data_IF_990614040093
#
_entry.id   IF_990614040093
#
_cell.length_a   1.000
_cell.length_b   1.000
_cell.length_c   1.000
_cell.angle_alpha   90.00
_cell.angle_beta   90.00
_cell.angle_gamma   90.00
#
_symmetry.space_group_name_H-M   'P 1'
#
loop_
_entity.id
_entity.type
_entity.pdbx_description
1 polymer ?
#
# COMPACT_ATOMS: atom_id res chain seq x y z
N UNK A 1 -13.36 -4.12 30.80
CA UNK A 1 -12.40 -2.95 30.58
C UNK A 1 -13.27 -2.22 29.61
N UNK A 2 -14.17 -1.07 30.14
CA UNK A 2 -15.03 0.00 29.45
C UNK A 2 -14.26 0.42 28.03
N UNK A 3 -15.06 -0.05 27.33
CA UNK A 3 -15.19 0.44 25.82
C UNK A 3 -15.95 2.17 25.55
N UNK A 4 -15.15 3.16 24.79
CA UNK A 4 -16.13 4.46 24.66
C UNK A 4 -16.96 4.46 23.39
N UNK A 5 -16.86 3.08 22.59
CA UNK A 5 -17.95 3.03 21.61
C UNK A 5 -17.61 3.68 20.38
N UNK A 6 -16.46 4.71 20.67
CA UNK A 6 -16.10 5.72 19.47
C UNK A 6 -15.89 5.28 18.11
N UNK A 7 -15.69 4.43 17.77
CA UNK A 7 -15.92 3.63 16.29
C UNK A 7 -14.96 3.37 15.67
N UNK A 8 -13.47 4.19 16.14
CA UNK A 8 -12.36 4.28 15.55
C UNK A 8 -11.37 3.56 14.97
N UNK A 9 -12.16 1.84 15.69
CA UNK A 9 -11.20 0.94 15.50
C UNK A 9 -11.82 0.03 14.17
N UNK A 10 -13.30 0.35 13.70
CA UNK A 10 -14.14 0.45 12.70
C UNK A 10 -13.77 1.39 11.06
N UNK A 11 -12.96 2.26 11.25
CA UNK A 11 -13.03 2.94 10.23
C UNK A 11 -12.01 2.01 9.20
N UNK A 12 -11.26 1.15 9.27
CA UNK A 12 -10.65 0.56 7.84
C UNK A 12 -8.93 0.93 8.21
N UNK A 13 -8.34 1.68 8.76
CA UNK A 13 -7.35 1.92 8.78
C UNK A 13 -6.55 1.43 9.63
N UNK A 14 -5.02 1.26 9.34
CA UNK A 14 -4.03 0.46 10.29
C UNK A 14 -3.78 0.42 10.91
N UNK A 15 -3.78 1.87 11.58
CA UNK A 15 -3.57 2.37 12.94
C UNK A 15 -4.71 3.40 13.08
N UNK A 16 -5.69 3.63 14.44
CA UNK A 16 -6.56 4.42 14.64
C UNK A 16 -6.29 4.60 16.34
N UNK A 17 -6.67 6.11 16.92
CA UNK A 17 -6.57 6.61 17.92
C UNK A 17 -7.40 5.65 18.80
N UNK A 18 -6.86 5.57 19.90
CA UNK A 18 -8.08 4.65 21.36
C UNK A 18 -8.10 6.09 22.25
N UNK A 19 -8.92 7.01 22.64
CA UNK A 19 -9.15 7.25 23.57
C UNK A 19 -8.72 6.92 25.01
N UNK A 20 -9.91 5.50 24.92
CA UNK A 20 -9.07 4.92 26.52
C UNK A 20 -7.69 4.68 26.90
N UNK A 21 -7.14 4.50 25.56
CA UNK A 21 -5.42 4.28 25.54
C UNK A 21 -4.71 5.28 26.01
N UNK A 22 -5.51 6.69 25.04
CA UNK A 22 -4.97 7.99 24.91
C UNK A 22 -3.53 8.00 24.32
N UNK A 23 -3.43 6.84 23.25
CA UNK A 23 -2.74 6.30 21.90
C UNK A 23 -2.67 5.90 20.39
N UNK A 24 -2.52 5.73 19.93
CA UNK A 24 -2.69 4.87 18.40
C UNK A 24 -2.51 3.21 18.84
N UNK A 25 -3.19 3.15 18.06
CA UNK A 25 -3.61 1.42 18.25
C UNK A 25 -3.62 0.76 16.58
N UNK A 26 -2.71 -0.13 16.74
CA UNK A 26 -2.45 -1.41 15.43
C UNK A 26 -3.69 -1.90 15.25
N UNK A 27 -4.32 -1.90 14.07
CA UNK A 27 -5.56 -2.90 13.57
C UNK A 27 -4.85 -4.40 13.16
N UNK A 28 -4.53 -4.77 14.21
CA UNK A 28 -3.81 -6.41 13.29
C UNK A 28 -5.09 -6.95 12.47
N UNK A 29 -6.20 -6.79 12.35
CA UNK A 29 -6.74 -7.30 11.35
C UNK A 29 -6.61 -7.09 9.78
N UNK A 30 -6.34 -5.72 9.46
CA UNK A 30 -5.80 -4.92 8.65
C UNK A 30 -4.27 -5.64 8.12
N UNK A 31 -3.48 -5.43 9.22
CA UNK A 31 -2.16 -5.78 9.43
C UNK A 31 -1.90 -6.74 8.43
N UNK A 32 -2.88 -8.01 8.85
CA UNK A 32 -2.71 -9.40 8.09
C UNK A 32 -3.34 -9.32 6.62
N UNK A 33 -3.71 -8.13 5.82
CA UNK A 33 -4.19 -8.19 4.59
C UNK A 33 -2.89 -7.33 3.93
N UNK A 34 -2.38 -8.74 3.20
CA UNK A 34 -0.75 -8.11 2.26
C UNK A 34 -1.76 -6.80 1.29
N UNK A 35 -1.23 -5.50 1.78
CA UNK A 35 -1.42 -4.33 0.77
C UNK A 35 -0.33 -5.02 -0.55
N UNK A 36 -0.91 -5.25 -1.69
CA UNK A 36 -0.25 -4.87 -2.84
C UNK A 36 0.26 -3.99 -3.28
N UNK A 37 1.68 -3.43 -3.16
CA UNK A 37 2.15 -2.47 -3.84
C UNK A 37 2.23 -2.36 -4.89
N UNK A 38 1.15 -2.02 -5.74
CA UNK A 38 0.93 -1.42 -6.89
C UNK A 38 1.86 -0.57 -7.08
N UNK A 39 3.33 -0.73 -7.85
CA UNK A 39 4.10 -0.07 -8.67
C UNK A 39 3.60 0.12 -9.53
N UNK A 40 2.32 1.12 -9.84
CA UNK A 40 2.28 1.85 -11.30
C UNK A 40 3.06 2.85 -11.40
N UNK A 41 4.92 2.70 -11.33
CA UNK A 41 5.68 3.41 -11.17
C UNK A 41 5.88 3.38 -13.19
N UNK A 42 5.34 4.50 -13.28
CA UNK A 42 5.44 4.87 -14.82
C UNK A 42 6.68 4.27 -15.70
N UNK A 43 5.87 3.45 -16.64
CA UNK A 43 5.95 2.28 -17.70
C UNK A 43 7.08 1.29 -17.25
N UNK A 44 8.05 1.01 -16.74
CA UNK A 44 8.77 0.54 -16.09
C UNK A 44 8.33 -1.13 -15.82
N UNK A 45 8.58 -2.12 -17.00
CA UNK A 45 8.17 -3.41 -16.55
C UNK A 45 7.07 -3.80 -17.54
N UNK A 46 6.17 -2.23 -18.32
CA UNK A 46 4.98 -2.80 -19.66
C UNK A 46 6.17 -3.36 -20.44
N UNK A 47 6.10 -4.18 -21.05
CA UNK A 47 6.82 -5.22 -22.24
C UNK A 47 6.52 -4.05 -23.35
N UNK A 48 5.63 -3.11 -23.77
CA UNK A 48 5.84 -2.45 -24.88
C UNK A 48 6.73 -0.98 -24.76
N UNK A 49 6.84 -0.68 -23.58
CA UNK A 49 7.89 -0.03 -23.03
C UNK A 49 9.40 -0.23 -22.75
N UNK A 50 9.58 -1.41 -22.13
CA UNK A 50 10.56 -1.73 -22.50
C UNK A 50 11.46 -2.39 -23.79
N UNK A 51 10.46 -2.34 -24.69
CA UNK A 51 10.67 -2.84 -25.68
C UNK A 51 11.34 -1.77 -26.67
N UNK A 52 10.58 -0.48 -26.60
CA UNK A 52 10.95 0.67 -27.24
C UNK A 52 12.08 1.35 -26.98
N UNK A 53 12.31 1.43 -24.98
CA UNK A 53 13.41 1.93 -24.30
C UNK A 53 14.72 0.93 -24.88
N UNK A 54 14.67 -0.63 -24.68
CA UNK A 54 15.78 -1.22 -25.65
C UNK A 54 16.14 -0.45 -27.11
N UNK A 55 15.41 -0.38 -27.65
CA UNK A 55 15.80 -0.04 -29.33
C UNK A 55 15.99 1.76 -29.23
N UNK A 56 15.85 2.63 -28.07
CA UNK A 56 16.33 3.80 -27.94
C UNK A 56 17.99 3.70 -27.29
N UNK A 57 17.90 2.61 -26.88
CA UNK A 57 19.34 2.72 -26.89
C UNK A 57 20.25 1.82 -27.26
N UNK A 58 19.72 0.98 -28.16
CA UNK A 58 20.35 0.17 -28.80
C UNK A 58 21.09 -1.09 -28.37
N UNK A 59 20.45 -1.25 -27.28
CA UNK A 59 20.40 -2.49 -26.28
C UNK A 59 20.73 -3.81 -27.08
N UNK A 60 19.72 -3.89 -28.18
CA UNK A 60 19.04 -4.91 -28.97
C UNK A 60 18.81 -4.31 -30.62
N UNK A 61 19.97 -5.07 -31.59
CA UNK A 61 19.50 -4.98 -32.83
C UNK A 61 18.27 -5.39 -33.17
N UNK A 62 17.54 -4.91 -34.39
CA UNK A 62 16.36 -4.76 -35.07
C UNK A 62 16.83 -5.29 -36.10
#
# INVERSE_FOLDING_TARGET
MECLNCGNCKSGSIAYFCLMKNDFVVNEEIKQRPVEKNRSGWKKGDPSYETHRRKTRKEVEV
#
